data_IF_036597311985
#
_entry.id   IF_036597311985
#
_cell.length_a   1.000
_cell.length_b   1.000
_cell.length_c   1.000
_cell.angle_alpha   90.00
_cell.angle_beta   90.00
_cell.angle_gamma   90.00
#
_symmetry.space_group_name_H-M   'P 1'
#
loop_
_entity.id
_entity.type
_entity.pdbx_description
1 polymer ?
#
# COMPACT_ATOMS: atom_id res chain seq x y z
N UNK A 1 -2.19 -14.17 -12.23
CA UNK A 1 -1.55 -13.01 -10.68
C UNK A 1 -2.87 -12.74 -10.23
N UNK A 2 -2.94 -12.78 -8.70
CA UNK A 2 -4.21 -12.73 -7.89
C UNK A 2 -4.15 -11.07 -7.83
N UNK A 3 -5.40 -10.71 -7.89
CA UNK A 3 -5.34 -9.40 -7.23
C UNK A 3 -4.80 -8.93 -5.89
N UNK A 4 -4.91 -9.70 -4.81
CA UNK A 4 -4.40 -9.47 -3.89
C UNK A 4 -2.51 -9.26 -3.90
N UNK A 5 -1.73 -9.91 -4.83
CA UNK A 5 -0.66 -10.14 -4.75
C UNK A 5 -0.29 -8.86 -5.71
N UNK A 6 -1.29 -8.47 -6.85
CA UNK A 6 -0.75 -7.17 -7.57
C UNK A 6 -0.72 -5.74 -6.25
N UNK A 7 -1.96 -5.92 -5.78
CA UNK A 7 -2.13 -4.61 -4.25
C UNK A 7 -0.52 -4.64 -3.73
N UNK A 8 -0.34 -6.13 -3.42
CA UNK A 8 0.85 -6.41 -2.52
C UNK A 8 2.39 -5.95 -3.37
N UNK A 9 2.60 -6.10 -5.01
CA UNK A 9 3.12 -5.80 -5.41
C UNK A 9 3.37 -3.92 -5.71
N UNK A 10 1.92 -3.23 -5.47
CA UNK A 10 2.26 -1.73 -5.86
C UNK A 10 2.57 -1.35 -4.67
N UNK A 11 2.50 -1.69 -3.57
CA UNK A 11 2.80 -1.57 -2.18
C UNK A 11 4.46 -1.70 -1.90
N UNK A 12 4.62 -2.67 -2.39
CA UNK A 12 6.30 -3.01 -2.29
C UNK A 12 7.31 -2.53 -3.50
N UNK A 13 7.08 -1.62 -4.45
CA UNK A 13 7.16 -1.01 -5.99
C UNK A 13 7.32 0.48 -5.19
N UNK A 14 6.40 1.14 -4.26
CA UNK A 14 6.57 2.42 -3.93
C UNK A 14 7.43 2.35 -2.66
N UNK A 15 7.49 1.24 -1.94
CA UNK A 15 8.72 1.07 -1.19
C UNK A 15 10.35 1.06 -1.93
N UNK A 16 10.34 0.38 -2.83
CA UNK A 16 11.31 0.09 -3.61
C UNK A 16 11.91 1.10 -4.14
N UNK A 17 11.13 2.06 -4.88
CA UNK A 17 11.45 3.52 -5.39
C UNK A 17 11.52 4.47 -4.19
N UNK A 18 11.16 4.68 -2.93
CA UNK A 18 11.49 5.57 -1.64
C UNK A 18 12.70 5.40 -1.62
N UNK A 19 13.17 3.86 -1.27
CA UNK A 19 14.04 2.95 -0.64
C UNK A 19 15.34 3.49 -1.42
N UNK A 20 15.32 3.83 -2.97
CA UNK A 20 16.54 3.68 -3.96
C UNK A 20 16.51 5.17 -4.32
N UNK A 21 17.51 6.32 -3.45
CA UNK A 21 17.80 7.27 -3.85
C UNK A 21 17.86 7.90 -5.60
N UNK A 22 18.24 7.22 -6.44
CA UNK A 22 18.19 7.60 -7.82
C UNK A 22 16.73 7.39 -8.38
N UNK A 23 16.00 6.84 -7.64
CA UNK A 23 14.41 6.77 -8.37
C UNK A 23 13.91 8.42 -7.66
N UNK A 24 13.11 9.25 -8.65
CA UNK A 24 12.96 11.02 -8.42
C UNK A 24 11.53 10.88 -8.29
N UNK A 25 10.78 10.25 -8.82
CA UNK A 25 9.28 9.82 -9.49
C UNK A 25 8.89 8.21 -9.84
N UNK A 26 7.83 8.24 -9.59
CA UNK A 26 7.02 6.78 -9.75
C UNK A 26 6.26 7.05 -9.89
N UNK A 27 5.44 7.39 -11.28
CA UNK A 27 3.70 7.05 -12.17
C UNK A 27 3.38 6.06 -11.97
N UNK A 28 2.03 5.78 -12.10
CA UNK A 28 1.39 4.51 -12.05
C UNK A 28 0.47 4.90 -13.70
N UNK A 29 0.85 4.00 -14.68
CA UNK A 29 0.44 4.49 -15.69
C UNK A 29 -1.12 4.50 -15.93
N UNK A 30 -1.71 3.27 -15.85
CA UNK A 30 -3.28 3.12 -16.00
C UNK A 30 -4.11 3.20 -14.80
N UNK A 31 -5.14 4.60 -15.02
CA UNK A 31 -6.30 3.94 -13.83
C UNK A 31 -7.05 3.28 -13.75
N UNK A 32 -7.54 2.59 -15.23
CA UNK A 32 -9.07 2.06 -15.55
C UNK A 32 -7.94 0.50 -16.55
N UNK A 33 -8.29 -0.61 -16.20
CA UNK A 33 -7.93 -1.58 -17.58
C UNK A 33 -8.75 -1.69 -19.07
N UNK A 34 -7.86 -1.53 -20.01
CA UNK A 34 -8.56 -1.81 -20.77
C UNK A 34 -9.28 -2.81 -21.13
N UNK A 35 -10.47 -2.37 -22.04
CA UNK A 35 -11.11 -3.81 -22.44
C UNK A 35 -10.33 -4.67 -23.44
N UNK A 36 -10.32 -5.94 -22.89
CA UNK A 36 -10.20 -6.93 -23.77
C UNK A 36 -10.91 -7.03 -25.30
N UNK A 37 -10.75 -6.55 -26.37
CA UNK A 37 -11.31 -6.91 -27.64
C UNK A 37 -11.13 -8.55 -27.85
N UNK A 38 -12.68 -9.01 -27.49
CA UNK A 38 -13.37 -9.97 -28.62
C UNK A 38 -13.11 -10.15 -30.21
N UNK A 39 -13.06 -8.92 -31.17
CA UNK A 39 -12.46 -9.44 -32.16
C UNK A 39 -11.33 -8.92 -32.78
N UNK A 40 -10.26 -9.27 -31.67
CA UNK A 40 -8.78 -9.51 -32.40
C UNK A 40 -8.77 -10.97 -32.74
N UNK A 41 -7.97 -11.25 -33.96
CA UNK A 41 -7.92 -11.97 -34.34
C UNK A 41 -7.48 -13.34 -33.35
N UNK A 42 -8.30 -14.34 -33.71
CA UNK A 42 -7.43 -15.32 -32.69
C UNK A 42 -6.43 -15.65 -32.02
N UNK A 43 -5.69 -15.75 -31.35
CA UNK A 43 -4.48 -16.25 -30.70
C UNK A 43 -3.63 -14.98 -29.93
N UNK A 44 -2.61 -14.61 -28.89
CA UNK A 44 -2.15 -13.64 -28.26
C UNK A 44 -2.46 -12.33 -28.69
N UNK A 45 -3.25 -12.39 -29.97
CA UNK A 45 -4.01 -10.41 -30.00
C UNK A 45 -4.59 -10.63 -29.58
N UNK A 46 -5.66 -11.36 -28.97
CA UNK A 46 -6.58 -11.19 -28.15
C UNK A 46 -6.20 -10.77 -26.84
N UNK A 47 -5.36 -10.35 -26.34
CA UNK A 47 -4.98 -10.80 -25.01
C UNK A 47 -3.72 -9.12 -25.03
N UNK A 48 -4.16 -8.63 -25.59
CA UNK A 48 -2.82 -7.66 -25.77
C UNK A 48 -3.22 -5.93 -24.94
N UNK A 49 -4.29 -5.99 -24.20
CA UNK A 49 -4.66 -5.70 -23.71
C UNK A 49 -3.98 -5.01 -21.94
N UNK A 50 -4.33 -3.68 -21.65
CA UNK A 50 -3.42 -4.04 -20.48
C UNK A 50 -4.71 -4.15 -19.08
N UNK A 51 -3.85 -4.62 -17.96
CA UNK A 51 -5.19 -4.91 -16.99
C UNK A 51 -4.13 -4.29 -15.52
N UNK A 52 -3.63 -3.09 -16.08
CA UNK A 52 -2.08 -2.81 -14.88
C UNK A 52 -3.06 -2.06 -13.80
N UNK A 53 -4.52 -1.72 -14.61
CA UNK A 53 -5.09 -0.55 -13.96
C UNK A 53 -5.75 -0.89 -12.31
N UNK A 54 -6.13 0.19 -11.66
CA UNK A 54 -6.45 0.02 -9.85
C UNK A 54 -8.08 0.18 -10.45
N UNK A 55 -8.37 0.49 -11.56
CA UNK A 55 -9.64 -0.23 -11.55
C UNK A 55 -9.72 -1.39 -12.83
N UNK A 56 -11.30 -2.34 -12.73
CA UNK A 56 -11.80 -3.67 -13.71
C UNK A 56 -12.21 -2.41 -15.11
N UNK A 57 -11.72 -2.82 -16.24
CA UNK A 57 -12.82 -2.43 -17.61
C UNK A 57 -14.21 -1.37 -17.34
N UNK A 58 -14.69 -2.33 -16.67
CA UNK A 58 -16.05 -1.95 -16.48
C UNK A 58 -16.16 -0.97 -14.61
N UNK A 59 -14.81 -0.17 -14.72
CA UNK A 59 -15.15 0.65 -13.59
C UNK A 59 -14.84 0.09 -12.00
N UNK A 60 -15.39 -1.19 -11.64
CA UNK A 60 -15.18 -1.90 -10.36
C UNK A 60 -13.73 -1.38 -9.88
N UNK A 61 -13.68 -1.27 -8.44
CA UNK A 61 -12.93 -1.12 -7.81
C UNK A 61 -11.42 -2.40 -7.69
N UNK A 62 -10.33 -2.40 -8.32
CA UNK A 62 -9.44 -3.11 -7.47
C UNK A 62 -9.00 -3.39 -6.14
N UNK A 63 -8.85 -3.96 -5.66
CA UNK A 63 -8.16 -3.93 -4.15
C UNK A 63 -6.71 -3.07 -4.51
N UNK A 64 -6.21 -2.82 -5.22
CA UNK A 64 -4.97 -2.19 -5.84
C UNK A 64 -4.98 -0.73 -5.76
N UNK A 65 -6.70 -0.41 -5.94
CA UNK A 65 -7.16 1.38 -5.59
C UNK A 65 -7.08 1.84 -4.04
N UNK A 66 -7.32 0.99 -3.02
CA UNK A 66 -7.31 1.00 -1.49
C UNK A 66 -5.45 1.12 -1.40
N UNK A 67 -4.89 0.49 -1.68
CA UNK A 67 -3.68 0.28 -1.67
C UNK A 67 -2.77 1.80 -2.40
N UNK A 68 -3.05 2.47 -3.36
CA UNK A 68 -2.49 3.04 -3.98
C UNK A 68 -2.30 4.42 -3.33
N UNK A 69 -3.15 5.50 -2.42
CA UNK A 69 -3.32 6.49 -1.62
C UNK A 69 -2.17 6.64 -0.02
N UNK A 70 -2.46 5.17 -0.04
CA UNK A 70 -1.38 4.89 1.22
C UNK A 70 -0.41 3.64 0.91
N UNK A 71 0.35 3.24 0.49
CA UNK A 71 0.87 1.83 0.50
C UNK A 71 1.70 1.70 2.06
N UNK A 72 1.90 0.39 2.13
CA UNK A 72 2.76 -0.03 3.28
C UNK A 72 3.17 -1.56 2.93
N UNK A 73 4.14 -1.09 3.50
CA UNK A 73 5.15 -2.67 3.19
C UNK A 73 5.89 -3.13 4.77
N UNK A 74 5.98 -4.29 5.28
CA UNK A 74 5.70 -4.78 6.22
C UNK A 74 7.38 -6.19 5.43
N UNK A 75 8.42 -5.83 6.32
CA UNK A 75 9.07 -6.90 5.99
C UNK A 75 10.09 -7.39 7.72
N UNK A 76 10.09 -8.67 7.95
CA UNK A 76 11.18 -9.25 9.21
C UNK A 76 12.36 -8.56 8.57
N UNK A 77 13.20 -8.70 9.49
CA UNK A 77 15.00 -7.98 9.95
C UNK A 77 15.31 -9.02 10.83
N UNK A 78 16.10 -9.55 11.56
CA UNK A 78 16.50 -10.48 12.63
C UNK A 78 15.13 -10.71 13.60
N UNK A 79 15.49 -9.96 14.47
CA UNK A 79 14.24 -9.85 15.98
C UNK A 79 13.21 -8.94 15.80
N UNK A 80 13.22 -8.02 14.56
CA UNK A 80 12.24 -7.09 14.64
C UNK A 80 11.04 -7.05 12.91
N UNK A 81 10.00 -6.78 13.28
CA UNK A 81 9.25 -6.33 11.55
C UNK A 81 9.58 -4.66 11.67
N UNK A 82 10.32 -4.67 10.41
CA UNK A 82 10.26 -3.26 9.97
C UNK A 82 9.29 -2.68 9.15
N UNK A 83 8.60 -1.61 9.73
CA UNK A 83 7.47 -1.45 8.92
C UNK A 83 7.51 0.33 7.83
N UNK A 84 7.04 0.43 6.62
CA UNK A 84 7.02 1.52 5.75
C UNK A 84 5.99 1.72 5.18
N UNK A 85 5.47 3.26 5.52
CA UNK A 85 4.83 3.38 4.62
C UNK A 85 4.63 5.25 4.18
N UNK A 86 3.38 5.33 3.44
CA UNK A 86 3.23 6.73 2.48
C UNK A 86 2.03 7.32 2.67
N UNK A 87 1.89 8.33 3.29
CA UNK A 87 0.50 8.90 2.99
C UNK A 87 0.75 9.77 1.90
N UNK A 88 -0.45 9.67 1.01
CA UNK A 88 -0.79 10.72 -0.35
C UNK A 88 -1.77 11.60 0.17
N UNK A 89 -1.95 12.97 -0.51
CA UNK A 89 -1.19 13.68 -0.73
C UNK A 89 -0.02 14.00 -0.09
N UNK A 90 0.13 13.74 0.95
CA UNK A 90 0.88 13.62 2.09
C UNK A 90 1.53 15.24 2.17
N UNK A 91 0.77 15.79 2.27
CA UNK A 91 1.11 17.57 2.41
C UNK A 91 1.59 17.64 4.21
N UNK A 92 2.69 17.83 4.49
CA UNK A 92 3.27 18.25 5.21
C UNK A 92 3.15 17.02 6.32
N UNK A 93 3.78 17.18 7.94
CA UNK A 93 3.83 15.85 8.66
C UNK A 93 2.11 15.70 9.35
N UNK A 94 1.97 14.01 8.90
CA UNK A 94 0.50 13.72 9.30
C UNK A 94 0.64 12.55 10.47
N UNK A 95 -0.03 12.72 11.32
CA UNK A 95 -0.03 11.42 12.73
C UNK A 95 -0.48 10.70 12.00
N UNK A 96 -0.03 9.23 12.15
CA UNK A 96 -0.12 7.65 11.78
C UNK A 96 -0.23 7.18 13.19
N UNK A 97 -1.40 5.67 13.11
CA UNK A 97 -1.33 5.06 14.11
C UNK A 97 -0.80 3.61 13.41
N UNK A 98 -0.12 2.70 13.91
CA UNK A 98 0.50 1.78 13.22
C UNK A 98 -0.85 0.56 14.16
N UNK A 99 -1.20 -0.47 13.16
CA UNK A 99 -2.22 -1.38 13.88
C UNK A 99 -1.45 -2.91 13.90
N UNK A 100 -1.86 -3.62 14.42
CA UNK A 100 -1.51 -4.97 14.35
C UNK A 100 -2.51 -5.75 14.86
N UNK A 101 -2.98 -6.67 13.83
CA UNK A 101 -4.17 -7.56 14.07
C UNK A 101 -3.46 -9.06 14.20
N UNK A 102 -3.86 -9.49 15.62
CA UNK A 102 -2.60 -10.78 15.57
C UNK A 102 -3.24 -12.01 14.61
N UNK A 103 -2.95 -13.21 14.38
CA UNK A 103 -3.25 -14.64 13.75
C UNK A 103 -4.49 -14.81 14.83
N UNK A 104 -5.50 -15.32 14.22
CA UNK A 104 -6.70 -15.88 15.08
C UNK A 104 -7.90 -14.49 15.55
N UNK A 105 -7.14 -13.66 15.65
CA UNK A 105 -7.80 -12.07 16.10
C UNK A 105 -8.79 -11.59 15.10
N UNK A 106 -9.86 -11.36 15.41
CA UNK A 106 -11.13 -10.33 14.73
C UNK A 106 -10.37 -8.89 15.04
N UNK A 107 -9.73 -8.55 16.18
CA UNK A 107 -9.45 -7.04 16.20
C UNK A 107 -7.71 -6.31 15.85
N UNK A 108 -8.01 -5.62 15.29
CA UNK A 108 -6.51 -4.58 15.14
C UNK A 108 -6.36 -3.91 16.41
N UNK A 109 -5.18 -3.73 16.77
CA UNK A 109 -5.16 -3.05 18.22
C UNK A 109 -3.85 -1.93 17.23
N UNK A 110 -3.92 -0.55 18.65
CA UNK A 110 -2.68 0.04 18.29
C UNK A 110 -1.46 -0.62 18.47
N UNK A 111 0.02 0.04 17.83
CA UNK A 111 1.26 -0.96 18.75
C UNK A 111 2.31 0.15 18.32
N UNK A 112 2.01 0.92 17.39
CA UNK A 112 2.87 2.50 17.65
C UNK A 112 2.04 3.68 16.93
N UNK A 113 2.37 4.86 16.96
CA UNK A 113 1.93 6.27 16.93
C UNK A 113 3.42 6.98 16.23
N UNK A 114 3.14 7.17 15.10
CA UNK A 114 4.20 7.97 14.32
C UNK A 114 3.76 9.17 13.51
N UNK A 115 5.01 10.03 13.33
CA UNK A 115 4.62 10.89 12.04
C UNK A 115 5.20 10.83 11.21
N UNK A 116 4.85 11.28 9.70
CA UNK A 116 5.33 11.59 8.56
C UNK A 116 6.53 12.08 8.44
N UNK A 117 7.75 12.12 7.76
CA UNK A 117 8.06 13.28 7.18
C UNK A 117 7.28 14.03 6.32
N UNK A 118 7.96 15.53 5.39
CA UNK A 118 7.21 16.47 4.29
C UNK A 118 7.14 15.60 3.32
N UNK A 119 7.53 14.59 3.01
CA UNK A 119 6.89 13.88 2.20
C UNK A 119 6.02 12.61 1.89
N UNK A 120 4.90 12.86 3.35
CA UNK A 120 4.34 11.86 3.98
C UNK A 120 4.89 10.56 4.15
N UNK A 121 5.96 10.47 4.16
CA UNK A 121 6.64 8.82 4.60
C UNK A 121 6.94 8.52 5.99
N UNK A 122 6.40 7.50 6.56
CA UNK A 122 7.60 7.09 7.88
C UNK A 122 7.90 5.75 7.81
N UNK A 123 8.66 5.77 9.15
CA UNK A 123 9.14 4.17 9.21
C UNK A 123 8.55 4.17 10.65
N UNK A 124 8.71 2.56 10.90
CA UNK A 124 9.13 2.17 12.36
C UNK A 124 9.37 0.78 12.21
N UNK A 125 10.08 0.32 13.71
CA UNK A 125 10.46 -1.32 13.75
C UNK A 125 9.74 -2.05 15.03
N UNK A 126 8.96 -2.66 15.02
CA UNK A 126 8.37 -3.58 15.88
C UNK A 126 9.45 -4.71 16.30
N UNK A 127 9.23 -5.15 17.72
CA UNK A 127 9.74 -6.49 18.35
C UNK A 127 8.82 -7.58 17.32
N UNK A 128 9.58 -8.48 16.71
CA UNK A 128 9.12 -9.84 16.59
C UNK A 128 9.35 -11.11 17.60
N UNK A 129 9.30 -10.26 18.87
CA UNK A 129 8.47 -11.20 20.32
C UNK A 129 7.27 -10.95 20.44
N UNK A 130 6.71 -12.47 20.36
CA UNK A 130 5.64 -12.54 20.01
C UNK A 130 4.60 -12.74 18.76
N UNK A 131 5.52 -12.11 17.65
CA UNK A 131 4.94 -12.01 16.61
C UNK A 131 4.59 -13.52 16.03
N UNK A 132 3.62 -13.29 15.26
CA UNK A 132 2.96 -14.43 14.01
C UNK A 132 3.05 -14.47 13.05
N UNK A 133 3.02 -15.62 12.65
CA UNK A 133 3.11 -15.50 11.12
C UNK A 133 2.04 -15.50 9.99
N UNK A 134 0.98 -15.47 10.74
CA UNK A 134 -0.62 -14.89 10.77
C UNK A 134 -1.02 -13.65 10.87
N UNK A 135 0.48 -13.18 11.81
CA UNK A 135 0.02 -11.23 12.20
C UNK A 135 -0.30 -10.68 10.74
N UNK A 136 -1.37 -9.59 10.98
CA UNK A 136 -1.30 -8.55 9.83
C UNK A 136 -1.00 -6.98 10.12
N UNK A 137 -0.91 -6.13 9.42
CA UNK A 137 -0.57 -4.66 9.85
C UNK A 137 -1.29 -3.82 9.21
N UNK A 138 -2.01 -2.81 9.16
CA UNK A 138 -2.15 -1.67 9.48
C UNK A 138 -2.11 -0.47 9.34
N UNK A 139 -2.27 0.95 8.55
CA UNK A 139 -2.31 2.36 9.27
C UNK A 139 -3.31 2.87 8.85
N UNK A 140 -3.62 3.68 10.14
CA UNK A 140 -4.60 4.57 10.45
C UNK A 140 -3.77 6.13 10.12
N UNK A 141 -4.49 7.26 9.34
CA UNK A 141 -4.42 8.85 9.23
C UNK A 141 -5.61 9.05 9.12
N UNK A 142 -5.72 10.38 9.62
CA UNK A 142 -6.33 11.60 8.96
C UNK A 142 -6.05 12.55 8.39
N UNK A 143 -6.38 13.11 7.11
CA UNK A 143 -6.31 14.25 6.78
C UNK A 143 -6.77 15.37 7.38
N UNK A 144 -6.34 16.32 7.11
CA UNK A 144 -6.95 17.78 7.04
C UNK A 144 -8.00 17.70 6.11
N UNK A 145 -9.04 18.83 6.16
CA UNK A 145 -10.15 19.13 5.26
C UNK A 145 -9.27 19.50 3.99
N UNK A 146 -9.84 18.83 2.91
CA UNK A 146 -9.07 19.63 1.59
C UNK A 146 -9.42 21.12 0.83
N UNK A 147 -10.76 21.76 1.87
CA UNK A 147 -10.95 22.94 1.48
C UNK A 147 -11.26 23.25 3.17
N UNK A 148 -10.18 24.67 3.45
CA UNK A 148 -10.39 25.66 4.43
C UNK A 148 -11.67 26.01 4.68
N UNK A 149 -12.58 25.16 5.22
CA UNK A 149 -13.91 25.51 5.71
C UNK A 149 -15.15 24.58 5.58
N UNK A 150 -15.01 24.00 6.58
CA UNK A 150 -16.52 23.24 6.89
C UNK A 150 -16.19 21.44 6.73
N UNK A 151 -15.26 20.93 5.88
CA UNK A 151 -14.88 19.72 5.00
C UNK A 151 -14.52 19.04 6.51
N UNK A 152 -15.33 17.91 6.62
CA UNK A 152 -15.33 16.52 7.72
C UNK A 152 -13.61 15.98 7.07
N UNK A 153 -12.37 16.11 8.27
CA UNK A 153 -11.23 15.10 8.13
C UNK A 153 -11.97 13.78 7.80
N UNK A 154 -11.19 13.35 6.66
CA UNK A 154 -10.88 12.30 6.10
C UNK A 154 -10.09 11.31 6.86
N UNK A 155 -10.53 10.27 7.76
CA UNK A 155 -9.68 8.82 7.98
C UNK A 155 -10.06 7.89 7.35
N UNK A 156 -8.90 7.88 7.05
CA UNK A 156 -8.34 6.40 6.00
C UNK A 156 -6.99 5.52 6.97
N UNK A 157 -7.31 4.25 6.92
CA UNK A 157 -7.10 2.93 7.22
C UNK A 157 -6.31 2.29 5.89
N UNK A 158 -5.28 1.57 5.99
CA UNK A 158 -4.99 0.76 4.63
C UNK A 158 -5.85 -0.52 4.68
N UNK A 159 -5.66 -1.09 3.78
CA UNK A 159 -5.69 -2.74 3.66
C UNK A 159 -4.50 -3.06 4.77
N UNK A 160 -4.89 -4.00 4.95
CA UNK A 160 -4.14 -4.91 6.17
C UNK A 160 -2.90 -5.87 5.41
N UNK A 161 -1.67 -5.35 5.65
CA UNK A 161 -0.60 -6.75 4.80
C UNK A 161 0.12 -7.43 5.65
N UNK A 162 0.29 -8.84 5.79
CA UNK A 162 1.27 -9.98 6.41
C UNK A 162 2.94 -9.37 5.89
N UNK A 163 3.76 -9.03 6.88
CA UNK A 163 5.09 -9.10 6.69
C UNK A 163 5.95 -9.97 5.37
N UNK A 164 6.84 -9.61 4.88
CA UNK A 164 7.08 -10.21 3.85
C UNK A 164 8.48 -10.78 4.62
N UNK A 165 9.27 -12.43 4.46
CA UNK A 165 9.87 -13.06 5.17
C UNK A 165 11.37 -12.35 5.59
N UNK A 166 11.72 -11.57 4.39
CA UNK A 166 12.97 -11.11 3.71
C UNK A 166 12.92 -9.65 3.02
N UNK A 167 13.43 -8.60 3.68
CA UNK A 167 13.65 -7.28 3.09
C UNK A 167 14.09 -7.74 1.94
N UNK A 168 13.24 -6.47 0.80
CA UNK A 168 13.60 -6.70 -0.80
C UNK A 168 14.87 -6.57 -1.31
N UNK A 169 15.63 -7.51 -1.99
CA UNK A 169 16.98 -7.04 -2.43
C UNK A 169 16.71 -5.72 -3.77
N UNK A 170 17.27 -4.61 -3.37
CA UNK A 170 17.62 -3.89 -4.62
C UNK A 170 18.85 -4.62 -5.80
N UNK A 171 18.27 -4.70 -6.95
CA UNK A 171 19.47 -5.20 -8.19
C UNK A 171 20.45 -3.85 -8.07
#
# INVERSE_FOLDING_TARGET
MSLAKQARWLAQSSYLAWRDPRVRTLAHYEWRDEKISRKAPTGTRAYASWQSGLLFADGRRKPALAVFPNPLWAFTSGARVRLWGQVRPGEGRTGVVVLRRRAGSRTARPVARVRTDRRGVWTTSLSRRGARRGDTYAFRYVLPPAVTGRATPLRRTTPALRPAGVRPRTR
#
